data_IF_408551729804
#
_entry.id   IF_408551729804
#
_cell.length_a   1.000
_cell.length_b   1.000
_cell.length_c   1.000
_cell.angle_alpha   90.00
_cell.angle_beta   90.00
_cell.angle_gamma   90.00
#
_symmetry.space_group_name_H-M   'P 1'
#
loop_
_entity.id
_entity.type
_entity.pdbx_description
1 polymer ?
#
# COMPACT_ATOMS: atom_id res chain seq x y z
N UNK A 1 8.74 32.65 -30.39
CA UNK A 1 8.32 31.44 -29.57
C UNK A 1 9.15 30.81 -28.62
N UNK A 2 8.68 31.22 -27.53
CA UNK A 2 9.38 30.58 -26.31
C UNK A 2 8.90 28.99 -26.51
N UNK A 3 9.76 28.03 -26.83
CA UNK A 3 9.07 26.65 -26.50
C UNK A 3 9.12 26.45 -25.49
N UNK A 4 7.92 25.62 -24.88
CA UNK A 4 7.52 25.48 -23.67
C UNK A 4 8.33 24.26 -23.42
N UNK A 5 9.25 24.98 -22.53
CA UNK A 5 10.40 23.54 -21.88
C UNK A 5 9.44 22.40 -21.06
N UNK A 6 9.09 21.39 -21.65
CA UNK A 6 8.36 20.38 -20.95
C UNK A 6 8.86 19.23 -19.99
N UNK A 7 8.51 19.79 -19.38
CA UNK A 7 8.86 18.94 -17.81
C UNK A 7 8.98 17.44 -17.84
N UNK A 8 8.42 16.84 -18.66
CA UNK A 8 8.40 15.05 -19.12
C UNK A 8 9.61 14.56 -19.67
N UNK A 9 10.56 16.02 -20.32
CA UNK A 9 11.58 15.42 -20.61
C UNK A 9 12.88 15.81 -19.94
N UNK A 10 12.58 16.10 -18.70
CA UNK A 10 13.51 16.09 -17.13
C UNK A 10 14.22 14.44 -17.03
N UNK A 11 15.40 14.79 -16.54
CA UNK A 11 16.19 13.28 -16.15
C UNK A 11 14.79 13.00 -14.92
N UNK A 12 14.58 11.72 -14.73
CA UNK A 12 14.14 11.19 -13.48
C UNK A 12 14.58 11.92 -12.02
N UNK A 13 15.91 12.05 -12.02
CA UNK A 13 16.54 12.47 -10.47
C UNK A 13 16.01 14.12 -10.64
N UNK A 14 15.82 15.09 -11.35
CA UNK A 14 15.35 16.22 -11.21
C UNK A 14 13.51 15.91 -10.93
N UNK A 15 13.04 15.14 -11.18
CA UNK A 15 11.82 15.01 -10.93
C UNK A 15 11.15 14.92 -9.94
N UNK A 16 12.07 14.11 -9.33
CA UNK A 16 11.97 13.48 -7.72
C UNK A 16 12.42 14.87 -6.59
N UNK A 17 13.67 15.01 -7.27
CA UNK A 17 13.68 17.06 -6.35
C UNK A 17 13.26 17.64 -6.72
N UNK A 18 12.19 17.35 -7.75
CA UNK A 18 10.96 18.86 -7.99
C UNK A 18 9.79 18.51 -7.02
N UNK A 19 9.46 16.91 -7.07
CA UNK A 19 8.57 16.70 -6.41
C UNK A 19 9.20 16.06 -4.70
N UNK A 20 10.09 16.27 -4.49
CA UNK A 20 10.84 16.25 -2.93
C UNK A 20 9.79 17.64 -2.29
N UNK A 21 9.97 18.58 -2.66
CA UNK A 21 9.25 20.07 -2.32
C UNK A 21 7.46 19.90 -1.99
N UNK A 22 7.21 18.21 -2.49
CA UNK A 22 5.25 18.25 -2.08
C UNK A 22 5.35 17.31 -1.19
N UNK A 23 3.98 18.03 -0.55
CA UNK A 23 3.57 16.61 0.55
C UNK A 23 3.22 14.94 -0.33
N UNK A 24 3.12 14.06 0.20
CA UNK A 24 3.14 12.70 -0.25
C UNK A 24 1.54 12.50 -0.62
N UNK A 25 0.93 13.36 -0.41
CA UNK A 25 -1.10 13.75 -0.68
C UNK A 25 -0.85 14.00 -2.39
N UNK A 26 0.08 15.24 -2.23
CA UNK A 26 0.51 15.61 -4.10
C UNK A 26 1.03 14.94 -4.79
N UNK A 27 1.39 14.36 -4.06
CA UNK A 27 2.65 13.21 -5.19
C UNK A 27 1.50 12.02 -5.29
N UNK A 28 0.63 11.59 -4.96
CA UNK A 28 -0.21 10.26 -4.86
C UNK A 28 -1.03 11.32 -6.16
N UNK A 29 -1.44 12.10 -6.04
CA UNK A 29 -2.58 13.03 -7.17
C UNK A 29 -1.91 13.47 -8.66
N UNK A 30 -0.74 13.45 -8.71
CA UNK A 30 0.41 13.53 -9.72
C UNK A 30 0.68 12.64 -10.54
N UNK A 31 0.43 11.58 -9.72
CA UNK A 31 0.23 9.94 -10.65
C UNK A 31 -0.83 9.94 -12.07
N UNK A 32 -1.80 10.77 -11.36
CA UNK A 32 -3.11 10.65 -13.11
C UNK A 32 -2.86 11.58 -13.67
N UNK A 33 -0.99 12.50 -13.93
CA UNK A 33 -1.28 13.23 -14.99
C UNK A 33 -0.98 12.59 -15.93
N UNK A 34 0.28 11.85 -16.20
CA UNK A 34 0.98 11.19 -17.29
C UNK A 34 1.45 9.68 -16.63
N UNK A 35 1.91 8.77 -17.69
CA UNK A 35 2.69 7.21 -17.30
C UNK A 35 4.12 7.66 -16.79
N UNK A 36 4.73 8.67 -17.26
CA UNK A 36 6.16 8.98 -17.18
C UNK A 36 5.80 9.38 -15.19
N UNK A 37 5.15 10.45 -14.94
CA UNK A 37 4.94 10.71 -13.70
C UNK A 37 4.07 9.53 -12.86
N UNK A 38 3.34 8.31 -13.52
CA UNK A 38 2.79 7.24 -12.48
C UNK A 38 3.89 6.62 -11.74
N UNK A 39 5.00 6.65 -13.17
CA UNK A 39 6.28 5.51 -13.02
C UNK A 39 6.91 6.38 -11.81
N UNK A 40 7.43 7.38 -11.78
CA UNK A 40 8.26 8.12 -10.38
C UNK A 40 7.91 8.35 -9.54
N UNK A 41 6.38 8.71 -9.35
CA UNK A 41 5.87 9.08 -8.06
C UNK A 41 5.29 7.66 -7.15
N UNK A 42 4.98 6.54 -8.20
CA UNK A 42 4.29 5.33 -7.81
C UNK A 42 5.74 4.94 -6.81
N UNK A 43 7.18 4.66 -7.45
CA UNK A 43 8.55 4.50 -6.86
C UNK A 43 9.12 5.35 -5.63
N UNK A 44 8.59 6.81 -5.69
CA UNK A 44 8.32 7.27 -4.53
C UNK A 44 8.00 7.47 -3.35
N UNK A 45 6.92 6.99 -3.58
CA UNK A 45 5.31 6.51 -2.62
C UNK A 45 6.11 5.37 -1.80
N UNK A 46 6.24 3.93 -2.58
CA UNK A 46 6.83 2.93 -1.93
C UNK A 46 7.88 2.97 -1.07
N UNK A 47 8.67 3.87 -1.86
CA UNK A 47 10.25 4.13 -1.05
C UNK A 47 9.71 4.84 0.60
N UNK A 48 8.89 5.72 0.05
CA UNK A 48 8.47 6.71 1.62
C UNK A 48 7.57 6.05 2.34
N UNK A 49 7.33 4.69 1.99
CA UNK A 49 7.06 3.82 2.91
C UNK A 49 7.66 2.73 4.04
N UNK A 50 8.44 2.69 2.63
CA UNK A 50 9.84 1.40 3.70
C UNK A 50 10.37 2.82 4.58
N UNK A 51 11.13 3.80 4.15
CA UNK A 51 11.27 4.87 4.93
C UNK A 51 10.81 5.06 6.57
N UNK A 52 9.97 4.99 6.24
CA UNK A 52 8.46 5.98 7.24
C UNK A 52 8.88 4.85 8.44
N UNK A 53 8.74 3.49 7.84
CA UNK A 53 8.23 1.93 8.61
C UNK A 53 10.04 2.06 9.07
N UNK A 54 11.17 1.98 8.40
CA UNK A 54 12.44 1.72 9.07
C UNK A 54 12.61 2.73 10.34
N UNK A 55 12.09 4.27 9.95
CA UNK A 55 12.49 5.26 10.90
C UNK A 55 11.49 4.99 11.98
N UNK A 56 10.66 4.46 12.32
CA UNK A 56 9.68 4.56 12.95
C UNK A 56 10.43 3.22 14.17
N UNK A 57 10.74 2.17 13.57
CA UNK A 57 11.65 0.83 14.16
C UNK A 57 12.73 1.74 15.16
N UNK A 58 13.61 2.47 14.12
CA UNK A 58 14.95 3.13 14.84
C UNK A 58 14.49 3.75 16.23
N UNK A 59 13.42 4.82 15.77
CA UNK A 59 13.04 5.59 17.28
C UNK A 59 12.52 5.00 18.53
N UNK A 60 11.54 4.00 18.11
CA UNK A 60 11.12 2.96 18.96
C UNK A 60 12.12 2.44 19.74
N UNK A 61 13.39 1.84 18.88
CA UNK A 61 14.75 1.07 19.40
C UNK A 61 15.44 2.16 20.61
N UNK A 62 15.45 3.03 19.67
CA UNK A 62 16.08 4.06 20.83
C UNK A 62 15.28 4.72 22.36
N UNK A 63 13.90 4.65 21.88
CA UNK A 63 13.27 5.12 23.01
C UNK A 63 13.35 3.86 24.35
N UNK A 64 12.83 2.67 23.77
CA UNK A 64 12.81 1.36 24.41
C UNK A 64 13.99 0.99 25.11
N UNK A 65 15.26 1.75 24.63
CA UNK A 65 16.40 1.35 25.31
C UNK A 65 16.58 2.46 26.48
N UNK A 66 15.84 3.77 26.37
CA UNK A 66 16.46 4.40 27.59
C UNK A 66 15.21 4.59 28.73
N UNK A 67 14.72 3.47 28.68
CA UNK A 67 13.80 3.05 30.07
C UNK A 67 14.03 2.20 30.88
N UNK A 68 13.29 2.46 32.12
CA UNK A 68 13.72 1.75 33.23
C UNK A 68 13.78 0.20 32.73
N UNK A 69 14.18 -0.97 33.50
CA UNK A 69 14.58 -2.33 33.02
C UNK A 69 13.06 -2.93 33.94
N UNK A 70 12.73 -2.43 35.07
CA UNK A 70 11.54 -2.42 35.75
C UNK A 70 10.29 -1.91 35.79
N UNK A 71 9.14 -2.91 34.99
CA UNK A 71 7.56 -2.14 34.57
C UNK A 71 7.42 -1.64 35.54
N UNK A 72 7.32 -1.19 36.91
CA UNK A 72 6.42 -1.15 37.64
C UNK A 72 7.00 0.64 37.41
N UNK A 73 8.37 0.74 37.00
CA UNK A 73 9.05 2.45 37.29
C UNK A 73 8.84 2.89 35.48
N UNK A 74 8.60 1.94 34.89
CA UNK A 74 8.30 1.83 33.11
C UNK A 74 6.85 3.21 33.25
N UNK A 75 5.68 2.47 33.52
CA UNK A 75 4.28 2.99 33.92
C UNK A 75 4.22 4.50 34.48
N UNK A 76 5.49 4.93 35.35
CA UNK A 76 5.76 6.50 35.91
C UNK A 76 6.39 7.55 35.38
N UNK A 77 7.22 6.79 33.89
CA UNK A 77 8.62 7.20 33.14
C UNK A 77 7.29 7.82 32.49
N UNK A 78 8.26 9.05 32.29
CA UNK A 78 7.82 10.74 31.16
C UNK A 78 7.75 9.92 29.60
N UNK A 79 9.05 8.77 29.64
CA UNK A 79 8.80 8.46 27.91
C UNK A 79 7.54 7.25 27.59
N UNK A 80 7.08 6.82 28.95
CA UNK A 80 6.11 5.57 28.75
C UNK A 80 4.68 5.96 27.28
N UNK A 81 4.54 7.29 27.70
CA UNK A 81 3.70 7.89 26.82
C UNK A 81 3.71 7.58 24.84
N UNK A 82 5.05 7.94 25.08
CA UNK A 82 5.50 7.99 23.49
C UNK A 82 5.73 6.45 23.55
N UNK A 83 6.15 5.31 24.20
CA UNK A 83 6.11 4.46 23.73
C UNK A 83 4.81 3.69 23.68
N UNK A 84 3.65 4.44 24.11
CA UNK A 84 2.11 3.76 24.37
C UNK A 84 1.86 4.24 22.19
N UNK A 85 2.20 5.71 22.06
CA UNK A 85 2.16 6.68 20.66
C UNK A 85 2.78 5.46 19.74
N UNK A 86 4.14 5.15 20.13
CA UNK A 86 4.72 4.67 18.86
C UNK A 86 4.04 3.39 18.64
N UNK A 87 3.35 2.39 19.32
CA UNK A 87 2.95 0.95 19.86
C UNK A 87 1.66 1.32 18.59
N UNK A 88 0.86 2.33 19.30
CA UNK A 88 0.04 2.09 18.17
C UNK A 88 0.15 2.41 16.63
N UNK A 89 1.21 3.73 16.42
CA UNK A 89 1.99 3.62 15.03
C UNK A 89 2.13 2.64 14.28
N UNK A 90 2.91 1.42 15.56
CA UNK A 90 3.54 0.27 14.90
C UNK A 90 2.05 -0.14 14.49
N UNK A 91 1.11 -1.07 14.83
CA UNK A 91 0.16 -1.49 14.86
C UNK A 91 -0.59 -1.11 13.63
N UNK A 92 -0.37 0.42 12.84
CA UNK A 92 -0.96 0.76 11.71
C UNK A 92 -0.11 0.74 10.61
N UNK A 93 1.13 0.42 10.62
CA UNK A 93 1.92 0.52 10.07
C UNK A 93 2.35 -0.85 9.77
N UNK A 94 1.54 -1.71 10.84
CA UNK A 94 1.55 -3.19 10.29
C UNK A 94 0.33 -3.96 9.60
N UNK A 95 -0.79 -2.86 10.04
CA UNK A 95 -1.52 -3.32 9.03
C UNK A 95 -1.82 -2.81 7.53
N UNK A 96 -1.17 -1.75 7.67
CA UNK A 96 -0.98 -1.37 6.31
C UNK A 96 0.15 -1.92 5.28
N UNK A 97 1.18 -2.74 5.61
CA UNK A 97 2.29 -3.61 5.19
C UNK A 97 1.46 -4.90 4.73
N UNK A 98 0.84 -5.59 5.97
CA UNK A 98 0.10 -6.81 5.69
C UNK A 98 -1.05 -6.12 4.20
N UNK A 99 -1.68 -5.18 3.66
CA UNK A 99 -2.25 -5.11 3.02
C UNK A 99 -1.92 -4.70 1.80
N UNK A 100 -0.94 -3.67 1.51
CA UNK A 100 -0.01 -3.56 0.12
C UNK A 100 1.05 -4.09 -0.35
N UNK A 101 1.83 -4.80 0.70
CA UNK A 101 2.90 -5.65 0.17
C UNK A 101 2.97 -6.44 -0.29
N UNK A 102 1.83 -7.33 -0.26
CA UNK A 102 1.99 -8.37 -1.02
C UNK A 102 1.79 -8.07 -3.06
N UNK A 103 0.31 -6.62 -3.40
CA UNK A 103 0.50 -6.76 -4.43
C UNK A 103 1.74 -5.74 -4.94
N UNK A 104 2.68 -5.02 -4.16
CA UNK A 104 3.62 -4.36 -4.73
C UNK A 104 4.93 -5.24 -4.79
N UNK A 105 5.01 -6.02 -3.93
CA UNK A 105 5.86 -7.09 -4.43
C UNK A 105 5.39 -7.84 -5.77
N UNK A 106 4.14 -8.17 -6.08
CA UNK A 106 3.68 -8.34 -7.31
C UNK A 106 4.39 -7.41 -8.28
N UNK A 107 4.43 -6.30 -8.40
CA UNK A 107 4.43 -4.81 -9.13
C UNK A 107 3.21 -4.44 -9.58
N UNK A 108 2.14 -4.91 -9.16
CA UNK A 108 0.72 -4.97 -9.69
C UNK A 108 0.11 -3.49 -9.02
N UNK A 109 0.48 -2.85 -7.85
CA UNK A 109 0.25 -1.25 -7.73
C UNK A 109 1.66 -0.98 -6.89
N UNK A 110 1.41 0.29 -6.71
CA UNK A 110 2.67 1.10 -5.77
C UNK A 110 1.79 1.19 -4.49
N UNK A 111 2.33 1.70 -3.42
CA UNK A 111 1.70 2.49 -1.99
C UNK A 111 1.20 3.58 -2.60
N UNK A 112 -0.06 3.09 -1.91
CA UNK A 112 -0.91 4.43 -2.42
C UNK A 112 -1.62 5.77 -1.92
N UNK A 113 -1.73 5.39 -0.21
CA UNK A 113 -2.59 6.61 0.35
C UNK A 113 -1.00 7.40 0.90
N UNK A 114 -0.71 8.27 -0.39
CA UNK A 114 -0.07 9.46 -0.04
C UNK A 114 -0.41 10.30 1.60
N UNK A 115 -1.58 10.65 1.92
CA UNK A 115 -2.27 11.19 3.27
C UNK A 115 -1.66 10.32 4.18
N UNK A 116 -1.65 9.37 4.09
CA UNK A 116 -1.48 8.45 5.49
C UNK A 116 0.14 8.62 5.64
N UNK A 117 0.77 8.86 4.78
CA UNK A 117 2.02 9.00 4.49
C UNK A 117 2.22 10.04 4.92
N UNK A 118 1.78 11.49 4.88
CA UNK A 118 1.90 12.86 5.49
C UNK A 118 1.79 12.58 6.93
N UNK A 119 0.68 12.15 7.46
CA UNK A 119 0.25 12.55 8.69
C UNK A 119 1.43 11.08 9.58
N UNK A 120 1.57 10.00 9.06
CA UNK A 120 3.41 9.11 9.69
C UNK A 120 4.53 10.23 10.04
N UNK A 121 4.72 10.38 8.65
CA UNK A 121 5.90 11.75 9.15
C UNK A 121 5.81 12.98 9.86
N UNK A 122 4.48 12.94 9.54
CA UNK A 122 4.18 14.25 11.06
C UNK A 122 4.08 14.00 12.38
N UNK A 123 3.73 12.83 12.92
CA UNK A 123 3.62 12.16 14.15
C UNK A 123 5.41 11.77 14.48
N UNK A 124 5.85 11.11 13.58
CA UNK A 124 7.54 10.68 14.09
C UNK A 124 8.35 11.73 13.96
N UNK A 125 7.68 12.92 13.33
CA UNK A 125 8.69 14.10 13.65
C UNK A 125 8.82 14.93 14.89
N UNK A 126 7.08 14.94 15.09
CA UNK A 126 6.72 15.72 16.32
C UNK A 126 7.32 14.81 17.81
N UNK A 127 7.84 13.31 17.00
CA UNK A 127 7.83 12.31 18.60
C UNK A 127 9.11 12.59 18.99
N UNK A 128 10.48 12.68 17.68
CA UNK A 128 11.77 12.90 17.81
C UNK A 128 12.13 14.87 18.60
N UNK A 129 10.94 15.38 18.66
CA UNK A 129 11.79 16.92 19.21
C UNK A 129 11.11 16.42 20.83
N UNK A 130 11.88 15.92 21.54
CA UNK A 130 11.76 15.52 22.64
C UNK A 130 11.70 16.90 23.93
N UNK A 131 11.34 17.84 23.26
CA UNK A 131 11.31 19.45 24.57
C UNK A 131 10.03 19.39 25.12
N UNK A 132 9.04 18.85 23.85
CA UNK A 132 7.50 19.35 24.25
C UNK A 132 7.06 17.98 24.71
N UNK A 133 6.15 17.76 26.00
CA UNK A 133 5.13 16.64 26.35
C UNK A 133 4.44 16.73 25.46
N UNK A 134 4.28 15.16 25.01
CA UNK A 134 3.44 14.78 23.78
C UNK A 134 2.01 14.87 23.98
N UNK A 135 1.80 16.33 22.73
CA UNK A 135 0.62 16.75 22.70
C UNK A 135 -0.31 16.39 22.20
N UNK A 136 -1.39 16.38 23.33
CA UNK A 136 -2.56 15.52 22.78
C UNK A 136 -2.44 14.48 21.92
N UNK A 137 -2.25 13.45 21.92
CA UNK A 137 -2.03 12.24 21.19
C UNK A 137 -2.86 11.50 20.37
N UNK A 138 -4.03 11.61 21.16
CA UNK A 138 -5.19 11.12 20.36
C UNK A 138 -6.07 11.60 19.62
N UNK A 139 -5.97 12.91 19.09
CA UNK A 139 -6.45 13.94 18.07
C UNK A 139 -5.42 13.19 16.75
N UNK A 140 -4.78 13.27 16.81
CA UNK A 140 -3.47 12.77 15.64
C UNK A 140 -3.20 11.19 15.65
N UNK A 141 -3.82 10.51 16.44
CA UNK A 141 -3.55 9.22 16.11
C UNK A 141 -5.00 8.59 15.77
N UNK A 142 -5.78 9.13 16.10
CA UNK A 142 -7.11 9.03 15.84
C UNK A 142 -7.26 9.49 14.04
N UNK A 143 -6.92 10.89 14.30
CA UNK A 143 -6.81 10.87 12.31
C UNK A 143 -6.07 10.03 11.24
N UNK A 144 -4.71 9.12 12.09
CA UNK A 144 -4.12 8.27 11.42
C UNK A 144 -4.95 6.95 11.22
N UNK A 145 -5.47 6.57 12.30
CA UNK A 145 -6.13 5.27 12.27
C UNK A 145 -7.36 5.18 11.03
N UNK A 146 -8.03 7.02 11.24
CA UNK A 146 -9.28 6.57 10.23
C UNK A 146 -8.58 7.16 8.94
N UNK A 147 -7.76 7.25 8.48
CA UNK A 147 -7.23 7.70 7.19
C UNK A 147 -6.79 6.09 6.48
N UNK A 148 -5.99 5.66 7.17
CA UNK A 148 -5.43 3.90 7.06
C UNK A 148 -6.55 3.04 6.95
N UNK A 149 -7.92 3.32 7.58
CA UNK A 149 -9.05 1.91 7.66
C UNK A 149 -9.27 2.60 6.16
N UNK A 150 -9.90 3.56 6.17
CA UNK A 150 -10.61 4.10 4.75
C UNK A 150 -9.47 4.22 3.64
N UNK A 151 -8.17 3.97 3.38
CA UNK A 151 -7.44 3.77 2.50
C UNK A 151 -7.82 2.23 2.40
N UNK A 152 -7.41 1.18 3.15
CA UNK A 152 -7.50 -0.34 3.21
C UNK A 152 -8.99 -0.52 3.08
N UNK A 153 -9.84 -0.01 3.52
CA UNK A 153 -11.44 -0.37 2.88
C UNK A 153 -11.26 0.33 1.19
N UNK A 154 -11.17 0.74 0.65
CA UNK A 154 -11.24 1.57 -0.88
C UNK A 154 -10.14 0.49 -1.37
N UNK A 155 -9.08 -0.01 -0.85
CA UNK A 155 -8.11 -0.75 -1.65
C UNK A 155 -8.40 -2.24 -2.09
N UNK A 156 -9.34 -2.33 -0.71
CA UNK A 156 -10.20 -3.70 -0.78
C UNK A 156 -11.79 -4.18 -1.26
N UNK A 157 -12.08 -2.65 -1.81
CA UNK A 157 -13.20 -2.96 -2.03
C UNK A 157 -13.47 -2.68 -3.59
N UNK A 158 -12.53 -1.87 -3.99
CA UNK A 158 -12.29 -1.12 -5.40
C UNK A 158 -11.12 -1.92 -6.19
N UNK A 159 -10.24 -1.91 -5.40
CA UNK A 159 -8.97 -1.85 -6.31
C UNK A 159 -8.35 -3.32 -6.22
N UNK A 160 -8.64 -4.35 -5.06
CA UNK A 160 -8.70 -6.08 -5.09
C UNK A 160 -9.00 -6.67 -6.22
N UNK A 161 -10.28 -6.22 -6.38
CA UNK A 161 -10.93 -7.04 -7.55
C UNK A 161 -10.39 -6.72 -8.85
N UNK A 162 -10.23 -5.72 -9.19
CA UNK A 162 -9.39 -5.19 -10.45
C UNK A 162 -8.02 -5.96 -10.70
N UNK A 163 -6.92 -5.89 -9.29
CA UNK A 163 -5.92 -6.40 -9.97
C UNK A 163 -5.97 -8.41 -9.52
N UNK A 164 -7.23 -9.19 -9.06
CA UNK A 164 -7.63 -10.25 -8.85
C UNK A 164 -7.85 -10.66 -10.33
N UNK A 165 -8.71 -9.67 -11.09
CA UNK A 165 -9.24 -10.07 -12.77
C UNK A 165 -7.90 -10.04 -13.54
N UNK A 166 -7.16 -9.04 -13.81
CA UNK A 166 -5.69 -8.95 -14.42
C UNK A 166 -4.77 -10.28 -14.31
N UNK A 167 -4.89 -10.57 -13.18
CA UNK A 167 -3.83 -11.99 -12.35
C UNK A 167 -5.07 -13.06 -13.28
N UNK A 168 -5.72 -13.53 -13.34
CA UNK A 168 -6.39 -14.54 -13.63
C UNK A 168 -6.57 -14.16 -15.29
N UNK A 169 -6.71 -13.36 -15.87
CA UNK A 169 -6.81 -12.91 -17.58
C UNK A 169 -5.54 -13.52 -17.82
N UNK A 170 -4.17 -13.20 -17.03
CA UNK A 170 -2.53 -13.48 -17.56
C UNK A 170 -2.38 -14.73 -17.34
N UNK A 171 -2.73 -15.40 -16.53
CA UNK A 171 -3.09 -16.92 -16.69
C UNK A 171 -3.53 -17.59 -17.65
N UNK A 172 -5.06 -17.15 -17.99
CA UNK A 172 -6.54 -17.43 -19.11
C UNK A 172 -5.19 -17.63 -21.03
N UNK A 173 -3.97 -16.43 -20.78
CA UNK A 173 -3.98 -16.14 -22.01
C UNK A 173 -2.95 -17.28 -22.33
N UNK A 174 -2.23 -17.82 -20.95
CA UNK A 174 -0.70 -19.05 -20.98
C UNK A 174 -1.29 -20.19 -21.64
N UNK A 175 -2.62 -20.53 -21.08
CA UNK A 175 -3.30 -22.34 -21.40
C UNK A 175 -3.61 -22.00 -22.68
N UNK A 176 -4.37 -20.44 -23.16
CA UNK A 176 -4.75 -20.40 -25.00
C UNK A 176 -3.44 -21.01 -25.82
N UNK A 177 -2.46 -20.28 -25.72
CA UNK A 177 -1.10 -20.17 -26.33
C UNK A 177 -0.25 -21.77 -26.57
N UNK A 178 -0.90 -22.54 -25.46
CA UNK A 178 -0.46 -23.79 -25.67
C UNK A 178 -1.21 -25.05 -26.07
N UNK A 179 -2.56 -23.89 -27.03
CA UNK A 179 -3.20 -25.14 -27.60
C UNK A 179 -3.16 -24.89 -29.39
N UNK A 180 -1.91 -24.14 -29.80
CA UNK A 180 -2.17 -24.12 -31.12
C UNK A 180 -1.10 -25.23 -31.61
N UNK A 181 -1.01 -26.06 -30.86
CA UNK A 181 0.68 -26.88 -32.12
C UNK A 181 0.14 -28.22 -31.50
N UNK A 182 -0.56 -29.16 -31.04
CA UNK A 182 -0.51 -30.45 -31.27
C UNK A 182 -1.40 -31.17 -32.35
N UNK A 183 -1.25 -31.85 -33.30
CA UNK A 183 -2.04 -33.17 -33.96
C UNK A 183 -2.19 -34.41 -33.21
N UNK A 184 -2.75 -34.78 -33.24
CA UNK A 184 -2.71 -36.50 -33.12
C UNK A 184 -1.65 -37.22 -32.42
N UNK A 185 -2.65 -38.21 -31.31
CA UNK A 185 -3.67 -39.04 -31.72
C UNK A 185 -3.87 -40.30 -30.19
N UNK A 186 -4.95 -40.96 -30.08
CA UNK A 186 -5.36 -41.42 -28.59
C UNK A 186 -4.70 -42.87 -28.23
N UNK A 187 -4.55 -42.77 -26.69
CA UNK A 187 -4.40 -44.06 -26.40
C UNK A 187 -5.60 -44.50 -25.03
N UNK A 188 -6.01 -44.82 -24.62
CA UNK A 188 -6.68 -46.15 -24.10
C UNK A 188 -6.59 -46.58 -22.58
N UNK A 189 -7.66 -46.14 -21.15
CA UNK A 189 -7.76 -46.73 -20.18
C UNK A 189 -7.97 -46.99 -19.05
N UNK A 190 -9.36 -46.32 -18.71
CA UNK A 190 -9.75 -47.33 -17.40
C UNK A 190 -9.09 -47.12 -15.89
N UNK A 191 -9.69 -46.53 -14.80
CA UNK A 191 -10.88 -47.08 -14.66
C UNK A 191 -11.28 -46.37 -12.71
N UNK A 192 -12.40 -45.91 -12.77
CA UNK A 192 -12.84 -45.88 -11.13
C UNK A 192 -13.61 -44.18 -10.84
N UNK A 193 -14.82 -43.97 -10.90
CA UNK A 193 -15.53 -43.73 -10.24
C UNK A 193 -16.29 -44.08 -9.06
N UNK A 194 -16.79 -43.44 -7.63
CA UNK A 194 -17.73 -42.61 -7.84
C UNK A 194 -18.36 -41.45 -7.28
N UNK A 195 -18.50 -40.93 -7.72
CA UNK A 195 -20.05 -39.76 -7.52
C UNK A 195 -19.57 -39.42 -6.20
N UNK A 196 -19.85 -37.91 -5.91
CA UNK A 196 -21.28 -37.15 -4.62
C UNK A 196 -21.93 -35.99 -5.48
N UNK A 197 -23.21 -36.26 -5.67
CA UNK A 197 -24.34 -35.28 -5.95
C UNK A 197 -23.95 -33.84 -5.09
N UNK A 198 -24.59 -33.10 -5.66
CA UNK A 198 -25.78 -31.86 -5.67
C UNK A 198 -25.24 -30.73 -5.99
N UNK A 199 -26.32 -29.94 -6.33
CA UNK A 199 -26.97 -28.48 -6.53
C UNK A 199 -26.61 -26.99 -6.48
N UNK A 200 -27.00 -26.47 -7.85
CA UNK A 200 -27.30 -25.32 -8.01
C UNK A 200 -27.86 -24.55 -7.18
N UNK A 201 -27.61 -22.97 -7.13
CA UNK A 201 -28.66 -21.97 -7.46
C UNK A 201 -28.31 -20.99 -8.37
N UNK A 202 -28.96 -21.17 -8.99
CA UNK A 202 -29.26 -19.46 -10.10
C UNK A 202 -29.43 -17.92 -9.44
N UNK A 203 -28.79 -16.96 -9.45
CA UNK A 203 -29.61 -15.87 -9.98
C UNK A 203 -28.44 -15.33 -10.78
N UNK A 204 -28.82 -14.21 -12.00
CA UNK A 204 -28.70 -12.92 -12.59
C UNK A 204 -29.19 -12.04 -12.13
N UNK A 205 -28.73 -10.74 -11.67
CA UNK A 205 -28.88 -10.06 -12.27
C UNK A 205 -28.10 -9.26 -12.93
N UNK A 206 -28.28 -8.77 -14.20
CA UNK A 206 -27.45 -7.78 -14.78
C UNK A 206 -27.62 -6.77 -14.58
N UNK A 207 -26.65 -5.89 -14.33
CA UNK A 207 -26.36 -4.53 -14.37
C UNK A 207 -25.26 -3.95 -14.95
N UNK A 208 -25.58 -3.03 -16.15
CA UNK A 208 -24.95 -2.63 -17.43
C UNK A 208 -24.01 -1.73 -16.81
N UNK A 209 -22.70 -1.29 -16.12
CA UNK A 209 -22.05 -0.25 -15.90
C UNK A 209 -20.44 -0.21 -16.26
N UNK A 210 -20.29 0.30 -17.35
CA UNK A 210 -19.31 0.72 -17.79
C UNK A 210 -17.98 1.07 -16.96
N UNK A 211 -16.90 0.49 -16.11
CA UNK A 211 -16.01 0.41 -15.40
C UNK A 211 -14.65 0.87 -16.71
N UNK A 212 -14.76 1.84 -16.35
CA UNK A 212 -13.08 2.32 -17.33
C UNK A 212 -12.05 2.18 -16.32
N UNK A 213 -11.47 1.57 -17.19
CA UNK A 213 -9.84 1.18 -16.17
C UNK A 213 -8.89 2.53 -15.70
N UNK A 214 -8.06 2.78 -15.39
CA UNK A 214 -7.58 3.38 -14.87
C UNK A 214 -5.92 3.40 -15.50
N UNK A 215 -5.70 3.48 -16.47
CA UNK A 215 -4.24 4.19 -17.00
C UNK A 215 -3.70 5.55 -15.61
#
# INVERSE_FOLDING_TARGET
MAEAFNIIYLPEHILIKIFSYMTYNEISEKREVCQSFNRVCSRELTKAFVRVDRLHSQIQKNIKSQLPRKESERRNHALSRFVDVLSAMETRLSLLSMTYTKYIDLDLCCFIPGKVLDELYQLLRRLQNTDSQPPRSYDLLQSLRDLSTMAMEHFEEFIVPILKAQMNDCSQSLYFSASATSSAMPLTSTLGSPSFTTNSFTSSMDMSGTVKPPF
#
